data_IF_180346655683
#
_entry.id   IF_180346655683
#
_cell.length_a   1.000
_cell.length_b   1.000
_cell.length_c   1.000
_cell.angle_alpha   90.00
_cell.angle_beta   90.00
_cell.angle_gamma   90.00
#
_symmetry.space_group_name_H-M   'P 1'
#
loop_
_entity.id
_entity.type
_entity.pdbx_description
1 polymer ?
#
# COMPACT_ATOMS: atom_id res chain seq x y z
N UNK A 1 1.65 -18.58 -8.10
CA UNK A 1 0.74 -17.88 -7.29
C UNK A 1 0.18 -18.77 -6.28
N UNK A 2 0.61 -17.92 -4.95
CA UNK A 2 0.48 -17.73 -4.01
C UNK A 2 -0.84 -16.84 -3.80
N UNK A 3 -2.23 -16.71 -3.49
CA UNK A 3 -3.36 -15.43 -2.92
C UNK A 3 -3.65 -16.12 -1.92
N UNK A 4 -2.46 -16.55 -0.69
CA UNK A 4 -3.03 -17.00 0.54
C UNK A 4 -2.74 -16.33 2.04
N UNK A 5 -2.48 -15.27 1.51
CA UNK A 5 -2.12 -13.87 2.42
C UNK A 5 -3.01 -12.78 2.97
N UNK A 6 -4.51 -13.00 2.48
CA UNK A 6 -5.35 -11.64 2.88
C UNK A 6 -5.71 -11.35 4.20
N UNK A 7 -5.98 -12.73 5.06
CA UNK A 7 -6.26 -12.13 6.63
C UNK A 7 -5.13 -11.98 7.47
N UNK A 8 -4.05 -12.47 7.19
CA UNK A 8 -2.59 -11.64 8.08
C UNK A 8 -2.68 -10.27 8.08
N UNK A 9 -3.27 -10.08 6.92
CA UNK A 9 -2.62 -8.15 6.55
C UNK A 9 -4.04 -7.25 7.58
N UNK A 10 -4.86 -8.16 8.15
CA UNK A 10 -5.63 -6.97 8.83
C UNK A 10 -5.09 -6.71 10.62
N UNK A 11 -4.03 -6.82 10.98
CA UNK A 11 -3.40 -6.87 12.13
C UNK A 11 -1.94 -6.74 11.63
N UNK A 12 -1.59 -6.48 10.54
CA UNK A 12 -0.08 -6.48 10.36
C UNK A 12 0.18 -4.83 9.88
N UNK A 13 1.08 -4.19 10.71
CA UNK A 13 2.00 -2.82 10.70
C UNK A 13 2.23 -2.78 9.33
N UNK A 14 1.03 -1.87 8.90
CA UNK A 14 1.52 -1.32 7.42
C UNK A 14 2.31 -0.59 7.35
N UNK A 15 3.04 -0.54 7.90
CA UNK A 15 4.52 0.69 8.37
C UNK A 15 5.25 -0.06 8.24
N UNK A 16 5.98 -0.92 9.01
CA UNK A 16 6.42 -2.49 9.30
C UNK A 16 6.88 -2.91 7.68
N UNK A 17 5.36 -3.09 7.13
CA UNK A 17 5.50 -3.79 5.83
C UNK A 17 5.95 -2.84 4.61
N UNK A 18 5.47 -1.36 4.38
CA UNK A 18 6.18 0.07 3.92
C UNK A 18 7.60 -0.37 4.01
N UNK A 19 8.50 -0.22 5.09
CA UNK A 19 9.54 -0.12 5.73
C UNK A 19 10.14 -1.52 5.24
N UNK A 20 9.99 -2.43 5.08
CA UNK A 20 10.35 -3.74 4.46
C UNK A 20 10.53 -3.73 3.39
N UNK A 21 9.76 -2.86 2.50
CA UNK A 21 9.40 -3.34 0.92
C UNK A 21 10.67 -2.36 0.31
N UNK A 22 11.52 -2.86 -0.65
CA UNK A 22 12.20 -1.90 -1.61
C UNK A 22 11.39 -1.05 -2.61
N UNK A 23 10.40 -1.09 -2.83
CA UNK A 23 9.30 0.08 -3.00
C UNK A 23 7.56 -0.18 -2.74
N UNK A 24 7.37 0.93 -1.78
CA UNK A 24 6.56 0.16 -0.99
C UNK A 24 5.24 0.74 -1.96
N UNK A 25 4.53 -0.37 -2.51
CA UNK A 25 3.98 -0.38 -3.93
C UNK A 25 2.17 -1.21 -2.78
N UNK A 26 1.07 -0.48 -2.56
CA UNK A 26 -0.26 -1.29 -2.13
C UNK A 26 -0.93 -1.55 -2.85
N UNK A 27 -1.64 -2.47 -3.47
CA UNK A 27 -3.17 -2.94 -4.24
C UNK A 27 -4.14 -3.61 -3.41
N UNK A 28 -4.76 -2.89 -3.14
CA UNK A 28 -6.33 -3.44 -2.51
C UNK A 28 -7.62 -4.24 -3.51
N UNK A 29 -7.28 -5.21 -3.47
CA UNK A 29 -8.93 -5.79 -4.40
C UNK A 29 -10.16 -6.07 -3.41
N UNK A 30 -9.93 -5.67 -2.40
CA UNK A 30 -10.93 -5.38 -1.43
C UNK A 30 -11.90 -4.59 -1.06
N UNK A 31 -10.82 -3.28 -1.12
CA UNK A 31 -11.15 -1.92 -0.98
C UNK A 31 -11.45 -1.72 0.64
N UNK A 32 -10.67 -2.48 1.66
CA UNK A 32 -10.39 -2.40 2.96
C UNK A 32 -9.89 -1.24 3.42
N UNK A 33 -8.17 -1.23 2.86
CA UNK A 33 -7.73 0.37 2.98
C UNK A 33 -8.36 1.58 1.99
N UNK A 34 -7.82 2.61 2.74
CA UNK A 34 -8.09 4.12 2.25
C UNK A 34 -6.68 4.34 1.72
N UNK A 35 -6.50 5.53 0.32
CA UNK A 35 -5.73 5.69 0.07
C UNK A 35 -4.62 6.62 0.93
N UNK A 36 -5.62 7.31 1.96
CA UNK A 36 -4.98 8.29 3.20
C UNK A 36 -4.43 7.29 4.14
N UNK A 37 -5.21 6.03 4.15
CA UNK A 37 -4.10 5.05 5.18
C UNK A 37 -2.93 4.37 4.59
N UNK A 38 -2.52 4.02 3.48
CA UNK A 38 -2.02 3.95 2.43
C UNK A 38 -0.88 4.75 2.36
N UNK A 39 -1.22 5.98 2.53
CA UNK A 39 0.00 7.24 2.54
C UNK A 39 0.68 7.42 4.01
N UNK A 40 -0.41 7.46 4.87
CA UNK A 40 0.06 7.29 6.26
C UNK A 40 1.33 6.39 6.57
N UNK A 41 0.91 5.10 6.20
CA UNK A 41 1.53 4.06 6.06
C UNK A 41 2.80 3.91 5.09
N UNK A 42 3.66 5.06 4.56
CA UNK A 42 4.55 4.97 4.20
C UNK A 42 4.66 4.55 3.05
N UNK A 43 3.35 3.82 1.85
CA UNK A 43 3.38 3.67 0.73
C UNK A 43 2.99 4.58 -0.47
N UNK A 44 4.24 4.58 -1.29
CA UNK A 44 4.62 5.36 -2.11
C UNK A 44 3.41 5.50 -3.33
N UNK A 45 2.78 4.06 -3.80
CA UNK A 45 1.86 3.91 -4.60
C UNK A 45 0.71 2.87 -3.99
N UNK A 46 -0.79 3.35 -4.43
CA UNK A 46 -1.69 2.40 -3.75
C UNK A 46 -2.75 2.65 -5.03
N UNK A 47 -2.98 1.08 -5.21
CA UNK A 47 -3.83 0.64 -6.60
C UNK A 47 -5.07 0.14 -5.96
N UNK A 48 -6.06 0.47 -6.25
CA UNK A 48 -7.51 -0.24 -5.56
C UNK A 48 -8.69 -0.57 -6.88
N UNK A 49 -9.42 -1.82 -6.12
CA UNK A 49 -10.38 -1.85 -7.09
C UNK A 49 -11.73 -0.97 -7.11
N UNK A 50 -11.76 -0.36 -8.63
CA UNK A 50 -12.85 1.15 -8.27
C UNK A 50 -12.78 1.89 -7.61
N UNK A 51 -11.88 2.18 -7.07
CA UNK A 51 -11.39 3.92 -6.57
C UNK A 51 -10.27 4.55 -7.14
N UNK A 52 -9.53 5.49 -7.65
CA UNK A 52 -8.89 6.12 -7.83
C UNK A 52 -7.46 6.04 -7.04
N UNK A 53 -6.37 5.82 -7.64
CA UNK A 53 -5.26 4.98 -6.51
C UNK A 53 -4.71 6.34 -6.66
N UNK A 54 -3.36 6.87 -6.08
CA UNK A 54 -2.65 7.58 -6.40
C UNK A 54 -1.24 6.64 -6.57
N UNK A 55 0.28 7.34 -7.19
CA UNK A 55 1.04 7.04 -7.25
C UNK A 55 2.02 8.32 -7.06
N UNK A 56 3.06 8.37 -6.03
CA UNK A 56 3.66 9.76 -5.73
C UNK A 56 5.03 9.37 -6.13
N UNK A 57 5.21 10.21 -6.91
CA UNK A 57 6.85 9.89 -7.66
C UNK A 57 7.50 10.89 -6.72
N UNK A 58 8.32 10.23 -5.66
CA UNK A 58 9.49 11.06 -5.39
C UNK A 58 10.41 12.03 -5.92
N UNK A 59 10.09 12.74 -6.50
CA UNK A 59 10.79 14.17 -7.46
C UNK A 59 11.86 13.70 -6.44
N UNK A 60 13.22 13.37 -6.77
CA UNK A 60 14.52 14.03 -6.44
C UNK A 60 14.32 15.17 -6.21
N UNK A 61 13.97 16.11 -5.07
CA UNK A 61 14.30 17.56 -4.78
C UNK A 61 15.60 17.74 -4.05
N UNK A 62 16.44 18.37 -4.91
CA UNK A 62 17.87 18.51 -4.32
C UNK A 62 18.35 18.52 -2.70
#
# INVERSE_FOLDING_TARGET
MLLTEWNEFRALDLDKIASSMSRPAMADLRNIYSADVARDAGFVAYESVGRIGFCENKSVSS
#
